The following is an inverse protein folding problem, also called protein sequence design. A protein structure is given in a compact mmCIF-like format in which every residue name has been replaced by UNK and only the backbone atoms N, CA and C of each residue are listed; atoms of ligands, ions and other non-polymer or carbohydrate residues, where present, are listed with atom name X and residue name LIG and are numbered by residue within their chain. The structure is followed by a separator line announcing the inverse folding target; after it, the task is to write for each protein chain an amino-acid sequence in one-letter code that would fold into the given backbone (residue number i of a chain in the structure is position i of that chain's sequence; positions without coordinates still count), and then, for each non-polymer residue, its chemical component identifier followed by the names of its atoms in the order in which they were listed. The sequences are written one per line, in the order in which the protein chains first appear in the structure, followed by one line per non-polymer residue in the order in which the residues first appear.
data_IF_543935556877
#
_entry.id   IF_543935556877
#
_cell.length_a   1.000
_cell.length_b   1.000
_cell.length_c   1.000
_cell.angle_alpha   90.00
_cell.angle_beta   90.00
_cell.angle_gamma   90.00
#
_symmetry.space_group_name_H-M   'P 1'
#
loop_
_entity.id
_entity.type
_entity.pdbx_description
1 polymer ?
#
# COMPACT_ATOMS: atom_id res chain seq x y z
N UNK A 1 18.40 8.42 12.68
CA UNK A 1 18.34 7.37 11.18
C UNK A 1 17.02 6.93 11.32
N UNK A 2 15.86 7.31 10.22
CA UNK A 2 14.91 6.88 10.22
C UNK A 2 14.69 5.49 9.69
N UNK A 3 13.64 4.48 9.72
CA UNK A 3 13.27 3.06 9.40
C UNK A 3 12.80 3.27 7.75
N UNK A 4 13.66 2.38 6.61
CA UNK A 4 13.20 2.77 5.44
C UNK A 4 12.02 1.60 5.74
N UNK A 5 11.23 2.16 4.85
CA UNK A 5 9.69 0.93 4.49
C UNK A 5 10.15 0.26 3.35
N UNK A 6 9.76 -0.75 3.29
CA UNK A 6 9.41 -1.64 2.00
C UNK A 6 8.30 -2.49 2.00
N UNK A 7 7.77 -2.56 0.83
CA UNK A 7 6.39 -2.96 1.03
C UNK A 7 6.55 -4.26 -0.10
N UNK A 8 5.96 -5.48 0.37
CA UNK A 8 6.33 -6.30 -0.83
C UNK A 8 4.78 -6.66 -1.25
N UNK A 9 4.52 -5.78 -2.39
CA UNK A 9 3.31 -5.42 -2.66
C UNK A 9 3.05 -6.63 -4.00
N UNK A 10 2.85 -7.72 -3.39
CA UNK A 10 2.74 -9.43 -4.38
C UNK A 10 2.14 -9.05 -5.58
N UNK A 11 2.80 -9.80 -6.66
CA UNK A 11 1.86 -10.27 -8.29
C UNK A 11 0.60 -10.06 -8.43
N UNK A 12 0.67 -10.14 -9.26
CA UNK A 12 -1.35 -10.84 -10.00
C UNK A 12 -1.80 -11.60 -9.46
N UNK A 13 -2.73 -11.21 -8.99
CA UNK A 13 -3.83 -12.31 -8.22
C UNK A 13 -4.61 -12.82 -8.98
N UNK A 14 -4.24 -14.51 -9.46
CA UNK A 14 -4.61 -15.19 -10.20
C UNK A 14 -6.27 -15.49 -9.98
N UNK A 15 -6.59 -15.06 -8.52
CA UNK A 15 -8.30 -15.17 -7.80
C UNK A 15 -9.43 -13.87 -8.61
N UNK A 16 -8.34 -13.16 -8.07
CA UNK A 16 -8.58 -11.61 -8.31
C UNK A 16 -8.85 -11.07 -9.53
N UNK A 17 -7.90 -11.46 -10.87
CA UNK A 17 -8.17 -11.20 -11.96
C UNK A 17 -7.13 -10.20 -12.19
N UNK A 18 -6.58 -9.35 -11.46
CA UNK A 18 -5.60 -8.21 -11.79
C UNK A 18 -4.79 -7.72 -10.47
N UNK A 19 -4.38 -6.67 -10.78
CA UNK A 19 -3.49 -6.15 -9.24
C UNK A 19 -4.19 -5.42 -8.38
N UNK A 20 -4.39 -6.40 -7.40
CA UNK A 20 -5.49 -5.30 -6.23
C UNK A 20 -4.75 -4.60 -5.46
N UNK A 21 -3.61 -4.20 -5.99
CA UNK A 21 -3.17 -3.19 -4.70
C UNK A 21 -3.45 -1.78 -4.94
N UNK A 22 -4.09 -1.88 -6.76
CA UNK A 22 -4.01 -0.33 -6.87
C UNK A 22 -6.14 -0.30 -7.08
N UNK A 23 -6.19 -1.54 -6.75
CA UNK A 23 -8.04 -0.86 -6.74
C UNK A 23 -8.32 -0.10 -5.19
N UNK A 24 -9.06 1.07 -5.89
CA UNK A 24 -9.73 2.37 -4.77
C UNK A 24 -9.84 1.27 -3.98
N UNK A 25 -9.96 1.46 -2.40
CA UNK A 25 -10.74 1.05 -1.27
C UNK A 25 -11.21 2.43 -0.36
N UNK A 26 -10.61 3.22 -0.28
CA UNK A 26 -10.93 4.58 0.69
C UNK A 26 -12.01 5.34 -0.04
N UNK A 27 -12.52 6.39 -0.18
CA UNK A 27 -13.71 7.13 -0.03
C UNK A 27 -13.26 7.80 -1.36
N UNK A 28 -12.43 8.59 -1.46
CA UNK A 28 -11.36 9.15 -2.69
C UNK A 28 -10.85 8.42 -3.47
N UNK A 29 -10.75 6.78 -3.35
CA UNK A 29 -10.27 6.26 -4.63
C UNK A 29 -8.35 5.84 -3.61
N UNK A 30 -8.55 5.94 -2.56
CA UNK A 30 -7.14 5.75 -2.31
C UNK A 30 -6.99 3.88 -2.44
N UNK A 31 -5.84 4.02 -2.37
CA UNK A 31 -5.49 2.65 -2.24
C UNK A 31 -4.79 1.83 -0.88
N UNK A 32 -4.65 0.50 -0.43
CA UNK A 32 -3.86 0.32 0.96
C UNK A 32 -2.80 0.74 0.60
N UNK A 33 -2.40 1.19 -0.29
CA UNK A 33 -0.91 1.01 -0.06
C UNK A 33 -0.72 3.01 0.01
N UNK A 34 -1.72 3.63 -0.23
CA UNK A 34 -1.42 4.71 -0.26
C UNK A 34 -1.84 5.07 1.49
N UNK A 35 -2.69 3.99 2.65
CA UNK A 35 -2.86 4.27 4.12
C UNK A 35 -1.65 3.56 4.33
N UNK A 36 -1.31 2.73 3.90
CA UNK A 36 0.27 2.03 4.09
C UNK A 36 1.35 3.29 4.22
N UNK A 37 1.49 4.22 3.50
CA UNK A 37 2.28 5.15 3.67
C UNK A 37 1.72 5.83 4.36
N UNK A 38 1.17 6.53 4.39
CA UNK A 38 0.51 7.38 5.44
C UNK A 38 0.77 6.66 6.91
N UNK A 39 0.60 6.23 7.26
CA UNK A 39 0.84 5.06 8.50
C UNK A 39 2.54 4.77 9.12
N UNK A 40 2.86 4.50 7.51
CA UNK A 40 4.44 4.57 7.86
C UNK A 40 5.05 5.71 8.55
N UNK A 41 4.75 6.71 7.43
CA UNK A 41 5.12 8.08 7.64
C UNK A 41 5.25 8.73 9.36
N UNK A 42 3.87 8.39 9.64
CA UNK A 42 3.19 8.80 10.90
C UNK A 42 4.24 7.84 12.08
N UNK A 43 4.41 6.84 12.09
CA UNK A 43 5.30 5.58 12.47
C UNK A 43 6.68 6.07 12.41
N UNK A 44 7.10 7.13 11.97
CA UNK A 44 8.53 7.25 11.76
C UNK A 44 9.58 6.68 10.83
N UNK A 45 9.04 6.55 9.83
CA UNK A 45 9.50 6.18 8.94
C UNK A 45 9.99 6.68 7.88
N UNK A 46 10.95 6.68 7.08
CA UNK A 46 11.17 7.94 6.07
C UNK A 46 12.49 9.13 6.51
#
# INVERSE_FOLDING_TARGET
MQPTLLVLAAGMGSRYGGLKQMDPMGPNGETVLDYSAFDAIRAGFG
#
